data_IF_722408757212
#
_entry.id   IF_722408757212
#
_cell.length_a   1.000
_cell.length_b   1.000
_cell.length_c   1.000
_cell.angle_alpha   90.00
_cell.angle_beta   90.00
_cell.angle_gamma   90.00
#
_symmetry.space_group_name_H-M   'P 1'
#
loop_
_entity.id
_entity.type
_entity.pdbx_description
1 polymer ?
#
# COMPACT_ATOMS: atom_id res chain seq x y z
N UNK A 1 7.05 44.49 67.54
CA UNK A 1 6.44 45.67 67.59
C UNK A 1 5.02 45.11 66.69
N UNK A 2 4.17 46.08 67.27
CA UNK A 2 2.91 45.90 66.73
C UNK A 2 2.42 46.28 65.25
N UNK A 3 1.74 46.00 64.30
CA UNK A 3 0.18 46.37 64.28
C UNK A 3 -0.34 45.39 63.21
N UNK A 4 -1.84 44.92 63.79
CA UNK A 4 -2.23 44.06 63.45
C UNK A 4 -3.13 44.54 62.35
N UNK A 5 -4.26 43.62 61.26
CA UNK A 5 -5.34 43.89 60.55
C UNK A 5 -5.73 43.48 59.32
N UNK A 6 -6.27 42.69 58.68
CA UNK A 6 -7.63 42.45 58.80
C UNK A 6 -8.11 41.12 58.27
N UNK A 7 -8.82 40.10 59.13
CA UNK A 7 -9.72 39.11 58.94
C UNK A 7 -10.56 39.15 60.69
N UNK A 8 -11.77 38.57 60.63
CA UNK A 8 -12.90 38.91 59.99
C UNK A 8 -13.78 39.93 60.10
N UNK A 9 -15.33 39.10 59.82
CA UNK A 9 -16.38 38.60 60.88
C UNK A 9 -17.01 36.98 60.03
N UNK A 10 -16.37 36.00 60.22
CA UNK A 10 -17.93 35.43 60.64
C UNK A 10 -18.95 35.41 60.62
N UNK A 11 -19.91 34.13 60.40
CA UNK A 11 -21.09 34.16 61.27
C UNK A 11 -22.59 34.60 60.88
N UNK A 12 -23.09 33.24 60.11
CA UNK A 12 -24.30 32.84 60.35
C UNK A 12 -25.33 33.66 60.41
N UNK A 13 -26.34 33.81 58.86
CA UNK A 13 -27.27 34.27 58.57
C UNK A 13 -27.70 33.46 57.72
N UNK A 14 -28.88 32.09 57.94
CA UNK A 14 -30.03 31.50 57.03
C UNK A 14 -29.51 30.44 56.60
N UNK A 15 -29.42 28.99 57.31
CA UNK A 15 -30.45 28.21 57.18
C UNK A 15 -31.74 28.57 56.73
N UNK A 16 -32.27 28.87 55.83
CA UNK A 16 -33.88 28.24 54.93
C UNK A 16 -33.44 28.14 53.23
N UNK A 17 -33.97 27.06 52.45
CA UNK A 17 -34.94 27.13 51.45
C UNK A 17 -34.07 27.82 50.58
N UNK A 18 -33.70 26.23 49.80
CA UNK A 18 -33.79 26.11 48.28
C UNK A 18 -34.36 24.49 48.09
N UNK A 19 -35.31 24.68 48.15
CA UNK A 19 -36.31 23.22 47.60
C UNK A 19 -35.57 22.54 46.62
N UNK A 20 -34.98 21.36 46.02
CA UNK A 20 -34.47 20.62 45.41
C UNK A 20 -35.90 20.33 44.31
N UNK A 21 -36.15 21.06 43.40
CA UNK A 21 -37.35 20.75 42.57
C UNK A 21 -37.19 20.81 41.25
N UNK A 22 -37.15 21.15 40.21
CA UNK A 22 -37.47 21.67 38.80
C UNK A 22 -36.25 22.06 38.01
N UNK A 23 -35.06 20.70 37.96
CA UNK A 23 -34.46 21.18 36.95
C UNK A 23 -35.74 20.94 35.44
N UNK A 24 -36.03 21.53 34.66
CA UNK A 24 -36.63 21.14 33.47
C UNK A 24 -36.47 19.73 32.52
N UNK A 25 -36.76 19.10 32.69
CA UNK A 25 -36.75 17.84 31.47
C UNK A 25 -36.55 17.84 30.50
N UNK A 26 -36.72 18.89 29.62
CA UNK A 26 -36.34 19.46 28.18
C UNK A 26 -35.05 19.36 27.68
N UNK A 27 -34.28 19.41 28.24
CA UNK A 27 -32.31 20.21 28.11
C UNK A 27 -32.16 18.25 28.39
N UNK A 28 -32.42 17.83 28.75
CA UNK A 28 -32.05 16.03 28.74
C UNK A 28 -31.88 15.08 27.45
N UNK A 29 -33.99 15.82 26.79
CA UNK A 29 -34.00 14.40 25.57
C UNK A 29 -32.81 15.68 24.37
N UNK A 30 -32.20 16.79 24.21
CA UNK A 30 -31.41 17.10 23.25
C UNK A 30 -29.85 16.15 22.96
N UNK A 31 -29.52 16.39 24.38
CA UNK A 31 -27.83 15.78 24.69
C UNK A 31 -28.45 13.56 23.92
N UNK A 32 -29.87 13.63 24.33
CA UNK A 32 -29.96 11.99 23.86
C UNK A 32 -30.40 11.73 22.43
N UNK A 33 -30.40 12.93 21.68
CA UNK A 33 -30.32 12.61 19.95
C UNK A 33 -28.91 12.18 19.72
N UNK A 34 -27.91 13.30 20.33
CA UNK A 34 -26.48 13.03 19.38
C UNK A 34 -25.94 11.47 19.99
N UNK A 35 -26.19 11.03 20.71
CA UNK A 35 -25.75 9.42 21.11
C UNK A 35 -26.33 8.51 20.23
N UNK A 36 -27.14 8.50 18.83
CA UNK A 36 -27.65 7.80 17.86
C UNK A 36 -27.74 8.27 16.67
N UNK A 37 -27.29 9.47 16.54
CA UNK A 37 -26.98 9.51 14.77
C UNK A 37 -26.42 8.52 13.91
N UNK A 38 -26.36 8.40 12.82
CA UNK A 38 -25.55 7.15 11.87
C UNK A 38 -24.54 7.95 11.81
N UNK A 39 -23.59 7.40 12.57
CA UNK A 39 -22.06 7.40 12.55
C UNK A 39 -21.82 7.07 11.01
N UNK A 40 -21.30 8.40 10.57
CA UNK A 40 -20.66 8.22 8.99
C UNK A 40 -19.13 7.43 9.37
N UNK A 41 -19.43 6.36 9.26
CA UNK A 41 -17.80 5.32 8.67
C UNK A 41 -17.26 6.48 7.65
N UNK A 42 -16.14 6.67 7.93
CA UNK A 42 -15.37 7.81 7.04
C UNK A 42 -15.10 6.25 5.69
N UNK A 43 -15.60 6.74 4.66
CA UNK A 43 -15.45 5.87 3.61
C UNK A 43 -13.81 5.53 3.10
N UNK A 44 -14.01 4.06 3.27
CA UNK A 44 -12.09 3.87 2.71
C UNK A 44 -12.19 3.82 1.45
N UNK A 45 -11.22 4.53 0.96
CA UNK A 45 -10.83 5.17 -0.49
C UNK A 45 -10.30 3.49 -0.88
N UNK A 46 -10.19 3.12 -2.06
CA UNK A 46 -9.93 2.80 -2.94
C UNK A 46 -8.47 2.58 -2.98
N UNK A 47 -7.60 1.34 -2.60
CA UNK A 47 -6.07 1.40 -2.38
C UNK A 47 -5.72 -0.02 -2.66
N UNK A 48 -4.72 -0.34 -3.37
CA UNK A 48 -3.51 -1.26 -4.10
C UNK A 48 -2.10 -1.32 -2.60
N UNK A 49 -1.98 -2.71 -2.47
CA UNK A 49 -0.73 -2.88 -1.98
C UNK A 49 0.36 -2.36 -2.85
N UNK A 50 1.22 -1.91 -2.29
CA UNK A 50 2.26 -0.86 -2.97
C UNK A 50 3.33 -2.06 -3.65
N UNK A 51 3.28 -2.93 -3.87
CA UNK A 51 4.05 -4.39 -4.82
C UNK A 51 3.32 -4.07 -6.40
N UNK A 52 1.66 -3.60 -6.59
CA UNK A 52 0.94 -2.83 -7.37
C UNK A 52 1.73 -1.45 -8.07
N UNK A 53 2.16 -1.34 -9.25
CA UNK A 53 2.30 -0.10 -10.23
C UNK A 53 2.78 -0.52 -11.19
N UNK A 54 2.95 0.64 -11.99
CA UNK A 54 3.07 0.91 -12.89
C UNK A 54 4.55 0.04 -13.92
N UNK A 55 4.23 -0.47 -15.10
CA UNK A 55 5.46 -1.39 -15.37
C UNK A 55 5.87 -2.84 -14.35
N UNK A 56 4.98 -3.12 -13.55
CA UNK A 56 5.05 -4.42 -12.96
C UNK A 56 4.88 -5.96 -14.01
N UNK A 57 5.79 -6.66 -13.22
CA UNK A 57 5.21 -7.94 -14.17
C UNK A 57 4.46 -9.01 -13.07
N UNK A 58 3.28 -9.50 -13.65
CA UNK A 58 2.57 -10.79 -12.87
C UNK A 58 3.27 -11.99 -13.33
N UNK A 59 3.48 -13.06 -12.62
CA UNK A 59 3.62 -14.34 -12.28
C UNK A 59 2.64 -15.19 -13.83
N UNK A 60 2.71 -15.59 -14.87
CA UNK A 60 2.49 -16.52 -16.57
C UNK A 60 2.24 -17.87 -15.36
N UNK A 61 1.46 -18.48 -15.74
CA UNK A 61 1.14 -20.17 -16.09
C UNK A 61 0.38 -20.26 -15.02
N UNK A 62 0.02 -18.95 -13.97
CA UNK A 62 -0.73 -20.03 -12.33
C UNK A 62 -1.78 -18.72 -12.51
N UNK A 63 -2.74 -18.82 -11.71
CA UNK A 63 -3.56 -17.99 -11.32
C UNK A 63 -3.25 -16.34 -10.75
N UNK A 64 -3.60 -15.24 -11.28
CA UNK A 64 -3.16 -14.30 -10.41
C UNK A 64 -4.11 -13.56 -9.84
N UNK A 65 -3.39 -13.46 -8.67
CA UNK A 65 -4.00 -13.13 -7.42
C UNK A 65 -3.76 -12.01 -7.26
N UNK A 66 -5.28 -11.05 -6.87
CA UNK A 66 -4.80 -9.66 -6.65
C UNK A 66 -5.71 -8.73 -6.02
N UNK A 67 -5.58 -7.99 -5.13
CA UNK A 67 -6.28 -8.06 -3.66
C UNK A 67 -5.46 -6.43 -3.47
N UNK A 68 -6.69 -5.98 -2.40
CA UNK A 68 -6.06 -4.72 -1.96
C UNK A 68 -7.17 -4.45 -0.94
N UNK A 69 -7.55 -3.12 -0.79
CA UNK A 69 -8.84 -2.31 0.15
C UNK A 69 -9.95 -1.13 -0.65
N UNK A 70 -10.86 -1.08 -0.11
CA UNK A 70 -11.75 -0.38 -0.75
C UNK A 70 -13.01 -0.27 0.34
N UNK A 71 -13.91 0.98 0.33
CA UNK A 71 -14.95 0.42 1.66
C UNK A 71 -15.39 -0.47 1.85
N UNK A 72 -16.27 -0.71 3.32
CA UNK A 72 -16.88 -2.09 3.49
C UNK A 72 -17.58 -2.63 2.46
N UNK A 73 -17.94 -3.37 2.11
CA UNK A 73 -19.13 -4.28 1.38
C UNK A 73 -19.16 -3.68 -0.36
N UNK A 74 -17.84 -3.00 -0.37
CA UNK A 74 -17.97 -2.19 -1.89
C UNK A 74 -18.14 -2.65 -3.03
N UNK A 75 -18.41 -2.89 -4.08
CA UNK A 75 -17.77 -4.00 -5.13
C UNK A 75 -16.91 -3.23 -6.07
N UNK A 76 -16.15 -4.13 -5.99
CA UNK A 76 -14.69 -4.20 -6.64
C UNK A 76 -14.84 -4.82 -8.12
N UNK A 77 -14.14 -4.19 -9.29
CA UNK A 77 -14.31 -4.72 -10.53
C UNK A 77 -12.83 -4.70 -11.00
N UNK A 78 -11.85 -5.96 -11.15
CA UNK A 78 -10.83 -6.03 -11.80
C UNK A 78 -10.42 -6.33 -13.09
N UNK A 79 -10.02 -5.40 -14.38
CA UNK A 79 -10.10 -6.13 -15.68
C UNK A 79 -8.49 -5.96 -15.94
N UNK A 80 -7.99 -6.55 -16.93
CA UNK A 80 -6.58 -7.05 -16.84
C UNK A 80 -6.91 -8.12 -18.26
N UNK A 81 -6.05 -7.90 -19.25
CA UNK A 81 -5.45 -8.69 -20.63
C UNK A 81 -6.67 -9.27 -20.87
N UNK A 82 -8.00 -8.74 -21.23
CA UNK A 82 -9.41 -9.37 -21.62
C UNK A 82 -10.20 -10.07 -21.04
N UNK A 83 -9.36 -10.28 -19.52
CA UNK A 83 -10.37 -10.77 -18.09
C UNK A 83 -10.84 -9.62 -17.28
N UNK A 84 -11.95 -9.50 -16.86
CA UNK A 84 -13.39 -9.12 -15.89
C UNK A 84 -13.12 -10.04 -14.85
N UNK A 85 -13.33 -9.51 -13.54
CA UNK A 85 -13.38 -10.13 -12.64
C UNK A 85 -14.16 -9.48 -11.69
N UNK A 86 -14.97 -9.60 -10.55
CA UNK A 86 -15.96 -8.82 -9.71
C UNK A 86 -15.74 -9.91 -8.13
N UNK A 87 -15.85 -9.24 -7.51
CA UNK A 87 -16.24 -9.19 -6.16
C UNK A 87 -16.54 -8.04 -5.12
N UNK A 88 -16.41 -8.36 -3.49
CA UNK A 88 -16.71 -7.40 -3.11
C UNK A 88 -15.35 -7.15 -1.57
N UNK A 89 -15.44 -5.75 -1.17
CA UNK A 89 -14.45 -6.00 0.04
C UNK A 89 -15.74 -6.40 1.08
N UNK A 90 -14.71 -7.09 1.98
CA UNK A 90 -15.51 -7.40 3.53
C UNK A 90 -15.52 -6.48 4.08
N UNK A 91 -15.88 -6.63 5.01
CA UNK A 91 -16.40 -5.77 6.55
C UNK A 91 -15.38 -4.88 6.78
N UNK A 92 -14.31 -5.48 6.48
CA UNK A 92 -12.89 -4.87 7.31
C UNK A 92 -12.03 -4.21 5.72
N UNK A 93 -12.70 -4.37 4.67
CA UNK A 93 -12.63 -3.23 3.36
C UNK A 93 -11.43 -4.23 2.33
N UNK A 94 -11.22 -5.48 3.46
CA UNK A 94 -9.87 -6.40 2.60
C UNK A 94 -11.08 -6.55 1.07
N UNK A 95 -10.49 -6.74 0.04
CA UNK A 95 -10.93 -7.62 -1.00
C UNK A 95 -9.96 -8.53 -1.57
N UNK A 96 -10.18 -9.48 -2.72
CA UNK A 96 -9.05 -10.31 -3.20
C UNK A 96 -10.02 -10.71 -4.44
N UNK A 97 -9.68 -11.28 -5.91
CA UNK A 97 -10.06 -11.80 -6.79
C UNK A 97 -9.12 -12.92 -7.64
N UNK A 98 -9.07 -13.85 -8.02
CA UNK A 98 -8.45 -14.84 -8.81
C UNK A 98 -8.31 -14.57 -10.76
N UNK A 99 -7.33 -13.92 -11.47
CA UNK A 99 -8.05 -13.80 -12.34
C UNK A 99 -7.02 -14.83 -13.14
N UNK A 100 -7.67 -15.80 -14.20
CA UNK A 100 -7.20 -16.76 -15.03
C UNK A 100 -5.97 -16.86 -15.19
N UNK A 101 -5.02 -18.35 -15.35
CA UNK A 101 -3.34 -17.74 -15.87
C UNK A 101 -3.52 -17.69 -17.38
N UNK A 102 -2.46 -16.48 -17.63
CA UNK A 102 -2.06 -16.17 -18.55
C UNK A 102 -1.15 -16.30 -18.76
N UNK A 103 -0.40 -16.84 -20.05
CA UNK A 103 1.04 -16.90 -20.88
C UNK A 103 1.94 -15.55 -20.67
N UNK A 104 2.80 -16.24 -21.24
CA UNK A 104 4.04 -14.79 -21.78
C UNK A 104 3.73 -13.85 -21.62
N UNK A 105 3.70 -12.65 -21.91
CA UNK A 105 3.48 -11.93 -22.41
C UNK A 105 4.20 -10.55 -22.51
N UNK A 106 5.22 -10.03 -23.38
CA UNK A 106 5.99 -9.14 -23.56
C UNK A 106 5.79 -7.61 -24.10
N UNK A 107 4.30 -7.36 -24.69
CA UNK A 107 3.62 -6.45 -24.99
C UNK A 107 3.30 -5.91 -23.64
N UNK A 108 3.20 -4.35 -23.42
CA UNK A 108 2.70 -3.86 -22.14
C UNK A 108 0.88 -3.86 -21.97
N UNK A 109 0.32 -3.97 -21.32
CA UNK A 109 -1.31 -4.34 -20.84
C UNK A 109 -1.76 -3.14 -20.01
N UNK A 110 -2.98 -2.22 -20.38
CA UNK A 110 -3.15 -1.68 -19.12
C UNK A 110 -3.97 -2.67 -18.23
N UNK A 111 -3.82 -2.43 -16.77
CA UNK A 111 -4.38 -2.93 -15.58
C UNK A 111 -5.34 -2.40 -14.61
N UNK A 112 -6.73 -2.60 -14.74
CA UNK A 112 -7.27 -1.45 -13.55
C UNK A 112 -8.28 -2.01 -12.72
N UNK A 113 -8.32 -1.45 -11.79
CA UNK A 113 -9.22 -1.89 -10.89
C UNK A 113 -10.36 -0.88 -10.25
N UNK A 114 -11.76 -1.15 -10.24
CA UNK A 114 -12.45 0.12 -10.25
C UNK A 114 -13.40 0.02 -8.79
N UNK A 115 -13.43 0.57 -8.12
CA UNK A 115 -15.08 0.92 -6.81
C UNK A 115 -15.70 1.66 -6.76
N UNK A 116 -16.88 1.69 -7.26
CA UNK A 116 -17.77 3.10 -7.42
C UNK A 116 -17.13 4.20 -8.36
N UNK A 117 -16.85 5.56 -8.30
CA UNK A 117 -16.22 6.32 -8.93
C UNK A 117 -14.80 6.30 -9.04
N UNK A 118 -13.86 5.35 -7.90
CA UNK A 118 -12.78 5.58 -8.07
C UNK A 118 -11.95 4.34 -8.82
N UNK A 119 -11.09 4.94 -9.62
CA UNK A 119 -10.44 4.24 -10.62
C UNK A 119 -9.07 4.10 -10.41
N UNK A 120 -8.51 3.01 -9.85
CA UNK A 120 -7.12 2.81 -10.17
C UNK A 120 -6.54 2.14 -11.48
N UNK A 121 -5.51 2.50 -12.21
CA UNK A 121 -4.93 2.02 -13.41
C UNK A 121 -3.89 2.26 -13.46
N UNK A 122 -3.16 1.20 -13.95
CA UNK A 122 -1.93 0.54 -14.20
C UNK A 122 -1.38 0.47 -15.33
N UNK A 123 -0.12 0.92 -15.89
CA UNK A 123 0.35 1.34 -17.15
C UNK A 123 1.34 0.02 -17.29
N UNK A 124 1.21 -0.37 -19.13
CA UNK A 124 2.73 -1.13 -19.23
C UNK A 124 2.67 -2.35 -18.09
N UNK A 125 1.58 -2.92 -18.22
CA UNK A 125 2.36 -4.52 -17.30
C UNK A 125 2.14 -5.76 -18.24
N UNK A 126 3.47 -6.26 -17.86
CA UNK A 126 3.66 -7.38 -18.33
C UNK A 126 3.31 -8.94 -18.00
N UNK A 127 2.93 -9.84 -18.46
CA UNK A 127 2.87 -11.55 -18.07
C UNK A 127 4.30 -11.92 -17.98
N UNK A 128 4.93 -13.04 -17.02
CA UNK A 128 6.49 -13.39 -17.40
C UNK A 128 6.65 -14.27 -15.71
N UNK A 129 7.86 -14.43 -15.18
CA UNK A 129 8.44 -15.11 -14.38
C UNK A 129 8.73 -13.91 -13.37
N UNK A 130 7.95 -14.52 -11.83
CA UNK A 130 8.63 -13.25 -11.16
C UNK A 130 9.18 -13.98 -9.75
N UNK A 131 10.23 -13.39 -9.77
CA UNK A 131 11.26 -13.74 -8.96
C UNK A 131 11.19 -13.07 -7.61
N UNK A 132 11.47 -13.48 -6.20
CA UNK A 132 11.22 -12.80 -4.67
C UNK A 132 12.84 -13.02 -4.17
N UNK A 133 13.60 -11.67 -5.18
CA UNK A 133 15.56 -11.81 -4.29
C UNK A 133 15.42 -11.22 -2.83
N UNK A 134 15.43 -12.57 -1.93
CA UNK A 134 15.23 -12.13 -0.45
C UNK A 134 16.99 -12.25 -0.41
N UNK A 135 17.41 -11.62 0.78
CA UNK A 135 18.72 -12.23 1.17
C UNK A 135 19.22 -11.13 2.52
N UNK A 136 20.40 -10.69 2.84
CA UNK A 136 21.31 -9.74 3.37
C UNK A 136 22.26 -8.76 2.06
N UNK A 137 23.22 -8.34 2.83
CA UNK A 137 23.73 -6.97 2.22
C UNK A 137 24.29 -7.12 0.88
N UNK A 138 24.96 -8.45 0.41
CA UNK A 138 25.29 -8.94 -0.49
C UNK A 138 23.82 -9.16 -1.79
N UNK A 139 23.08 -9.09 -1.64
CA UNK A 139 21.23 -8.92 -2.61
C UNK A 139 21.00 -7.89 -2.38
N UNK A 140 21.48 -6.56 -1.51
CA UNK A 140 21.05 -5.44 -1.17
C UNK A 140 22.22 -4.60 -2.27
N UNK A 141 23.26 -4.70 -2.66
CA UNK A 141 24.51 -4.74 -2.98
C UNK A 141 24.23 -4.15 -4.77
N UNK A 142 23.92 -3.23 -5.16
CA UNK A 142 23.64 -2.56 -6.39
C UNK A 142 24.80 -2.52 -7.17
N UNK A 143 24.26 -2.92 -8.48
CA UNK A 143 24.56 -3.01 -9.58
C UNK A 143 25.57 -1.93 -9.98
N UNK A 144 25.49 -0.64 -9.60
CA UNK A 144 26.55 0.36 -9.76
C UNK A 144 27.50 0.46 -8.93
N UNK A 145 27.65 -0.60 -7.90
CA UNK A 145 28.41 -0.86 -6.90
C UNK A 145 29.51 -1.98 -7.20
N UNK A 146 28.89 -2.65 -8.08
CA UNK A 146 29.53 -4.17 -9.14
C UNK A 146 30.88 -3.60 -9.82
N UNK A 147 31.68 -4.99 -10.00
CA UNK A 147 33.26 -5.00 -10.78
C UNK A 147 33.22 -4.22 -12.51
N UNK A 148 32.10 -4.55 -12.29
CA UNK A 148 31.99 -4.27 -14.48
C UNK A 148 30.47 -3.17 -14.60
N UNK A 149 30.41 -2.65 -13.85
CA UNK A 149 29.27 -1.57 -13.58
C UNK A 149 28.99 -0.58 -14.61
N UNK A 150 30.88 0.07 -15.38
CA UNK A 150 31.19 0.82 -16.95
C UNK A 150 30.63 -0.15 -17.75
N UNK A 151 30.82 -1.36 -17.78
CA UNK A 151 30.28 -2.17 -19.06
C UNK A 151 28.88 -2.64 -18.86
N UNK A 152 28.22 -3.39 -17.82
CA UNK A 152 27.08 -3.94 -17.50
C UNK A 152 25.78 -2.18 -17.83
N UNK A 153 25.95 -0.98 -17.17
CA UNK A 153 24.99 0.05 -17.35
C UNK A 153 24.79 -0.20 -18.35
N UNK A 154 26.07 0.85 -19.04
CA UNK A 154 25.79 1.46 -20.69
C UNK A 154 24.75 0.28 -21.06
N UNK A 155 25.15 -0.99 -21.20
CA UNK A 155 24.52 -2.32 -21.81
C UNK A 155 22.89 -2.71 -21.67
N UNK A 156 22.64 -2.55 -20.49
CA UNK A 156 21.25 -2.94 -19.56
C UNK A 156 20.03 -2.15 -20.48
N UNK A 157 20.20 -2.41 -21.54
CA UNK A 157 18.55 -2.33 -22.78
C UNK A 157 17.84 -3.40 -22.23
N UNK A 158 17.30 -3.94 -21.36
CA UNK A 158 16.35 -5.22 -21.21
C UNK A 158 14.84 -4.50 -20.91
N UNK A 159 13.88 -3.71 -21.56
CA UNK A 159 12.51 -3.89 -20.95
C UNK A 159 11.70 -5.24 -20.45
N UNK A 160 12.03 -5.84 -20.98
CA UNK A 160 11.19 -7.25 -20.48
C UNK A 160 11.88 -7.15 -19.05
N UNK A 161 12.55 -7.13 -18.52
CA UNK A 161 13.65 -7.64 -17.30
C UNK A 161 13.48 -6.28 -16.56
N UNK A 162 12.50 -6.57 -15.32
CA UNK A 162 11.80 -5.17 -14.35
C UNK A 162 12.49 -5.57 -13.11
N UNK A 163 12.62 -4.41 -12.25
CA UNK A 163 12.72 -4.96 -10.69
C UNK A 163 11.99 -3.34 -10.06
N UNK A 164 11.62 -3.99 -8.87
CA UNK A 164 11.30 -3.48 -7.42
C UNK A 164 12.45 -3.25 -6.74
N UNK A 165 12.22 -2.64 -5.79
CA UNK A 165 13.82 -2.17 -5.13
C UNK A 165 12.70 -1.69 -3.15
N UNK A 166 12.27 -2.66 -2.65
CA UNK A 166 11.53 -2.57 -1.63
C UNK A 166 12.90 -1.91 -0.21
N UNK A 167 12.69 -1.21 0.32
CA UNK A 167 13.61 -0.76 1.59
C UNK A 167 13.63 -1.69 2.16
N UNK A 168 14.97 -1.87 2.92
CA UNK A 168 14.79 -2.64 3.95
C UNK A 168 14.39 -1.69 5.31
N UNK A 169 13.35 -2.52 5.75
CA UNK A 169 12.61 -2.19 7.20
C UNK A 169 12.00 -3.13 8.35
N UNK A 170 13.16 -3.35 9.09
CA UNK A 170 12.98 -4.59 10.47
C UNK A 170 11.21 -3.95 10.54
N UNK A 171 10.51 -4.79 10.96
CA UNK A 171 9.35 -4.85 11.98
C UNK A 171 9.07 -6.30 12.53
N UNK A 172 8.96 -6.02 14.13
CA UNK A 172 8.72 -7.37 14.47
C UNK A 172 6.95 -7.54 14.42
N UNK A 173 6.14 -7.23 13.70
CA UNK A 173 5.20 -7.41 13.32
C UNK A 173 4.89 -8.31 11.74
N UNK A 174 4.25 -8.72 11.22
CA UNK A 174 3.70 -8.80 9.69
C UNK A 174 2.97 -7.30 9.06
N UNK A 175 3.41 -7.05 8.36
CA UNK A 175 3.14 -6.08 7.52
C UNK A 175 2.06 -5.96 6.49
N UNK A 176 1.03 -5.72 6.14
CA UNK A 176 -0.20 -5.53 5.13
C UNK A 176 0.60 -5.09 3.89
N UNK A 177 1.28 -4.00 4.18
CA UNK A 177 2.08 -3.48 3.02
C UNK A 177 3.52 -2.62 3.06
N UNK A 178 3.85 -2.38 2.29
CA UNK A 178 5.76 -1.72 2.55
C UNK A 178 5.57 -0.58 2.39
N UNK A 179 6.36 0.62 3.13
CA UNK A 179 5.88 1.82 2.54
C UNK A 179 6.64 2.32 1.55
N UNK A 180 6.15 3.12 0.67
CA UNK A 180 6.75 4.33 -0.52
C UNK A 180 7.35 5.15 0.38
N UNK A 181 8.94 5.40 0.06
CA UNK A 181 9.67 6.22 0.24
C UNK A 181 10.14 7.03 -0.84
N UNK A 182 10.47 8.14 -0.42
CA UNK A 182 10.87 9.15 -2.28
C UNK A 182 11.54 7.79 -2.94
N UNK A 183 10.77 7.62 -4.00
CA UNK A 183 11.62 7.14 -5.64
C UNK A 183 12.05 5.26 -5.13
N UNK A 184 11.45 5.12 -4.39
CA UNK A 184 11.42 3.40 -3.79
C UNK A 184 10.22 3.03 -3.78
N UNK A 185 10.26 1.44 -4.19
CA UNK A 185 8.81 0.70 -4.43
C UNK A 185 8.20 1.18 -5.15
N UNK A 186 8.97 1.57 -6.32
CA UNK A 186 8.39 1.65 -7.80
C UNK A 186 8.79 0.11 -8.73
N UNK A 187 8.19 -0.15 -9.88
CA UNK A 187 8.72 -1.32 -10.44
C UNK A 187 9.56 0.08 -11.74
N UNK A 188 10.89 -0.72 -11.72
CA UNK A 188 11.88 -0.17 -12.82
C UNK A 188 12.04 -1.06 -13.97
N UNK A 189 11.87 -0.43 -15.36
CA UNK A 189 12.33 -0.93 -16.58
C UNK A 189 14.19 -1.68 -16.35
N UNK A 190 14.75 -2.56 -16.86
CA UNK A 190 16.42 -2.17 -16.75
C UNK A 190 16.73 -1.76 -17.93
N UNK A 191 16.89 -0.57 -17.80
CA UNK A 191 17.47 0.23 -18.63
C UNK A 191 18.79 0.86 -18.22
N UNK A 192 20.04 1.39 -18.70
CA UNK A 192 21.09 2.46 -18.52
C UNK A 192 20.85 3.16 -17.73
N UNK A 193 19.82 3.91 -17.83
CA UNK A 193 19.46 5.27 -16.34
C UNK A 193 18.80 4.35 -15.39
N UNK A 194 18.62 3.20 -15.10
CA UNK A 194 17.76 2.60 -14.02
C UNK A 194 18.46 1.27 -13.12
N UNK A 195 18.53 0.80 -14.44
CA UNK A 195 19.62 -0.70 -14.07
C UNK A 195 20.77 -0.44 -12.96
N UNK A 196 21.70 0.22 -12.63
CA UNK A 196 22.09 0.70 -11.66
C UNK A 196 22.06 0.76 -10.56
N UNK A 197 20.67 0.65 -9.93
CA UNK A 197 19.86 0.78 -8.86
C UNK A 197 18.60 -0.30 -8.67
N UNK A 198 18.83 -1.31 -9.22
CA UNK A 198 18.98 -3.27 -9.46
C UNK A 198 20.20 -4.07 -8.26
N UNK A 199 19.70 -4.80 -7.69
CA UNK A 199 20.79 -5.54 -7.29
C UNK A 199 21.61 -6.33 -8.25
N UNK A 200 23.14 -6.01 -7.63
CA UNK A 200 23.77 -7.24 -8.81
C UNK A 200 23.65 -8.01 -8.91
N UNK A 201 23.81 -9.11 -7.65
CA UNK A 201 23.18 -10.42 -7.57
C UNK A 201 21.76 -10.66 -8.69
N UNK A 202 20.51 -10.29 -8.60
CA UNK A 202 19.67 -10.39 -8.86
C UNK A 202 19.28 -9.85 -10.53
N UNK A 203 20.33 -8.44 -10.56
CA UNK A 203 20.45 -8.27 -12.28
C UNK A 203 20.99 -9.29 -13.22
N UNK A 204 22.23 -9.69 -12.76
CA UNK A 204 22.62 -10.80 -13.16
C UNK A 204 22.06 -12.07 -13.33
N UNK A 205 21.21 -12.71 -12.10
CA UNK A 205 20.33 -14.07 -12.56
C UNK A 205 19.51 -13.54 -13.54
N UNK A 206 18.29 -12.31 -13.21
CA UNK A 206 17.11 -11.72 -14.47
C UNK A 206 17.94 -11.81 -15.76
N UNK A 207 18.81 -11.08 -16.19
CA UNK A 207 19.21 -10.73 -16.83
C UNK A 207 19.44 -12.09 -17.96
N UNK A 208 20.43 -13.32 -17.14
CA UNK A 208 20.42 -14.59 -17.45
C UNK A 208 19.21 -15.06 -17.91
N UNK A 209 18.39 -15.33 -16.83
CA UNK A 209 16.79 -16.04 -17.17
C UNK A 209 16.48 -15.80 -18.74
N UNK A 210 16.15 -13.92 -18.23
CA UNK A 210 14.94 -13.18 -19.64
C UNK A 210 16.12 -13.62 -21.06
N UNK A 211 17.33 -13.53 -20.96
CA UNK A 211 17.92 -13.97 -22.53
C UNK A 211 18.04 -15.72 -22.71
N UNK A 212 17.85 -16.50 -21.70
CA UNK A 212 17.51 -18.10 -22.19
C UNK A 212 16.12 -18.02 -22.27
N UNK A 213 15.19 -17.55 -21.83
CA UNK A 213 13.66 -17.93 -21.93
C UNK A 213 13.33 -17.01 -22.65
N UNK A 214 13.79 -15.95 -22.74
CA UNK A 214 13.27 -14.90 -23.89
C UNK A 214 11.66 -14.60 -23.77
N UNK A 215 11.57 -14.25 -22.03
CA UNK A 215 9.98 -13.92 -21.29
C UNK A 215 10.33 -12.76 -20.53
N UNK A 216 9.26 -11.99 -20.51
CA UNK A 216 9.54 -10.83 -19.33
C UNK A 216 9.74 -11.68 -17.67
N UNK A 217 11.33 -11.00 -17.23
CA UNK A 217 10.82 -11.11 -15.98
C UNK A 217 10.93 -10.49 -14.91
N UNK A 218 9.92 -10.55 -13.80
CA UNK A 218 10.28 -9.28 -12.64
C UNK A 218 11.12 -9.73 -11.51
N UNK A 219 11.90 -8.74 -11.02
CA UNK A 219 12.16 -9.00 -9.86
C UNK A 219 12.06 -7.86 -8.65
N UNK A 220 11.62 -9.08 -7.13
CA UNK A 220 10.89 -8.61 -6.30
C UNK A 220 12.72 -8.03 -5.21
N UNK A 221 13.06 -7.09 -5.46
CA UNK A 221 14.72 -7.15 -4.24
C UNK A 221 14.02 -7.04 -2.50
N UNK A 222 13.54 -7.38 -1.97
CA UNK A 222 13.77 -7.10 -0.38
C UNK A 222 14.14 -7.68 0.33
N UNK A 223 15.87 -7.76 0.00
CA UNK A 223 17.02 -7.51 0.90
C UNK A 223 16.60 -6.53 2.25
#
# INVERSE_FOLDING_TARGET
MLDPGLLPPDALFIMQVFDSRFLPATFALCLLQFLFGPRAEAEQKLRMPNIFGDQMVLQRDKPIRIWGWAGAECPVVVSFAGQSQSTAADRDGKWEVLLQALPAHSSGQAFTVKSREEVLSFKDVLVGDVWLCGGQSNMEWRLRGSRDADLEIPSSNYPGLRFIRIRPGGSPAPQDNFPKEKGEGAWLPCSPETAGDCSGVAYFFGQRLHRHLNVPIGLINAA
#
